data_IF_371915271341
#
_entry.id   IF_371915271341
#
_cell.length_a   1.000
_cell.length_b   1.000
_cell.length_c   1.000
_cell.angle_alpha   90.00
_cell.angle_beta   90.00
_cell.angle_gamma   90.00
#
_symmetry.space_group_name_H-M   'P 1'
#
loop_
_entity.id
_entity.type
_entity.pdbx_description
1 polymer ?
#
# COMPACT_ATOMS: atom_id res chain seq x y z
N UNK A 1 -0.55 -4.98 2.82
CA UNK A 1 -0.10 -4.71 2.02
C UNK A 1 1.20 -3.68 2.78
N UNK A 2 1.24 -3.39 4.21
CA UNK A 2 2.09 -2.26 4.93
C UNK A 2 3.38 -3.25 4.89
N UNK A 3 3.51 -4.54 5.87
CA UNK A 3 4.68 -5.00 5.52
C UNK A 3 5.53 -5.11 4.22
N UNK A 4 4.92 -5.58 3.40
CA UNK A 4 5.32 -5.55 2.02
C UNK A 4 6.44 -4.13 1.99
N UNK A 5 5.66 -3.16 2.36
CA UNK A 5 5.41 -1.88 1.52
C UNK A 5 6.99 -1.26 2.74
N UNK A 6 6.80 -2.19 4.01
CA UNK A 6 8.22 -2.23 4.76
C UNK A 6 10.07 -2.80 4.62
N UNK A 7 9.65 -3.92 3.94
CA UNK A 7 10.03 -5.20 3.54
C UNK A 7 10.79 -5.01 2.75
N UNK A 8 10.06 -4.25 1.06
CA UNK A 8 10.38 -4.04 -0.49
C UNK A 8 9.99 -2.81 -0.52
N UNK A 9 10.50 -1.74 -0.17
CA UNK A 9 10.25 -0.53 -0.41
C UNK A 9 10.75 -0.37 -2.04
N UNK A 10 11.69 -0.56 -2.67
CA UNK A 10 12.54 -0.57 -3.74
C UNK A 10 12.34 -1.64 -4.91
N UNK A 11 11.00 -2.83 -4.72
CA UNK A 11 10.39 -3.53 -5.74
C UNK A 11 10.29 -3.01 -6.66
N UNK A 12 10.29 -3.73 -7.88
CA UNK A 12 9.11 -2.44 -9.25
C UNK A 12 8.17 -4.19 -9.32
N UNK A 13 7.15 -3.21 -9.35
CA UNK A 13 5.43 -3.00 -9.90
C UNK A 13 5.21 -2.80 -11.00
N UNK A 14 5.60 -3.85 -11.76
CA UNK A 14 4.53 -3.89 -13.59
C UNK A 14 3.06 -3.16 -13.05
N UNK A 15 3.24 -2.49 -13.51
CA UNK A 15 1.56 -1.51 -13.85
C UNK A 15 0.86 -1.64 -15.39
N UNK A 16 -0.34 -2.03 -15.28
CA UNK A 16 -1.11 -1.76 -16.24
C UNK A 16 -1.68 -0.52 -16.71
N UNK A 17 -1.47 0.09 -18.04
CA UNK A 17 -1.69 1.72 -18.11
C UNK A 17 -2.50 1.33 -19.53
N UNK A 18 -3.92 1.76 -19.47
CA UNK A 18 -4.88 1.97 -20.52
C UNK A 18 -4.85 3.60 -21.02
N UNK A 19 -4.18 3.91 -22.35
CA UNK A 19 -4.34 4.89 -22.53
C UNK A 19 -5.09 4.81 -23.96
N UNK A 20 -6.71 4.95 -24.04
CA UNK A 20 -7.79 4.59 -24.69
C UNK A 20 -7.50 3.41 -24.88
N UNK A 21 -6.88 3.31 -26.47
CA UNK A 21 -7.00 2.30 -27.24
C UNK A 21 -5.04 1.78 -27.19
N UNK A 22 -4.32 2.20 -26.72
CA UNK A 22 -3.52 2.12 -26.78
C UNK A 22 -3.06 1.31 -24.86
N UNK A 23 -2.84 -0.21 -25.00
CA UNK A 23 -2.65 -0.70 -23.66
C UNK A 23 -1.07 -1.06 -23.55
N UNK A 24 -0.58 -0.22 -22.48
CA UNK A 24 1.18 -0.19 -22.02
C UNK A 24 1.36 -0.85 -20.59
N UNK A 25 2.41 -1.10 -20.72
CA UNK A 25 2.99 -1.49 -18.83
C UNK A 25 4.31 -0.28 -18.58
N UNK A 26 4.43 0.03 -17.44
CA UNK A 26 5.62 0.45 -17.03
C UNK A 26 5.62 -0.33 -15.49
N UNK A 27 6.80 0.12 -15.37
CA UNK A 27 7.83 -0.53 -13.76
C UNK A 27 7.67 1.19 -12.79
N UNK A 28 6.70 0.50 -11.63
CA UNK A 28 6.54 2.06 -10.44
C UNK A 28 7.65 1.31 -9.25
N UNK A 29 8.22 1.72 -8.62
CA UNK A 29 8.97 1.26 -7.03
C UNK A 29 7.35 1.13 -6.45
N UNK A 30 7.35 0.41 -5.57
CA UNK A 30 6.20 -0.65 -4.85
C UNK A 30 5.94 0.02 -3.61
N UNK A 31 7.00 0.91 -2.88
CA UNK A 31 6.60 1.90 -2.18
C UNK A 31 5.70 3.47 -2.90
N UNK A 32 5.73 3.91 -4.39
CA UNK A 32 5.08 4.81 -4.37
C UNK A 32 3.65 4.12 -5.19
N UNK A 33 3.59 3.21 -5.49
CA UNK A 33 2.23 2.26 -5.75
C UNK A 33 1.21 1.95 -4.43
N UNK A 34 2.24 1.73 -3.54
CA UNK A 34 1.59 1.50 -2.11
C UNK A 34 1.07 2.54 -1.43
N UNK A 35 1.71 4.29 -1.65
CA UNK A 35 1.58 5.41 -0.78
C UNK A 35 0.41 5.66 -1.58
N UNK A 36 0.44 5.52 -3.42
CA UNK A 36 -0.80 6.16 -3.92
C UNK A 36 -2.05 5.43 -3.50
N UNK A 37 -1.89 4.14 -3.38
CA UNK A 37 -3.11 3.18 -2.64
C UNK A 37 -3.36 3.37 -1.57
N UNK A 38 -2.47 3.72 -0.40
CA UNK A 38 -3.16 3.95 0.62
C UNK A 38 -3.27 5.61 0.75
N UNK A 39 -3.26 6.48 -0.08
CA UNK A 39 -3.73 7.81 -0.56
C UNK A 39 -4.97 7.72 -0.82
N UNK A 40 -5.37 7.28 -1.62
CA UNK A 40 -7.04 6.74 -2.13
C UNK A 40 -7.89 6.12 -1.02
N UNK A 41 -7.53 5.11 -0.12
CA UNK A 41 -8.09 4.90 0.99
C UNK A 41 -8.19 5.88 2.13
N UNK A 42 -7.41 6.80 2.43
CA UNK A 42 -7.72 8.07 3.25
C UNK A 42 -8.62 9.11 2.63
N UNK A 43 -8.64 9.42 1.21
CA UNK A 43 -9.30 10.49 0.62
C UNK A 43 -10.84 9.66 0.47
N UNK A 44 -11.38 8.71 0.63
CA UNK A 44 -12.28 7.64 0.53
C UNK A 44 -13.01 7.63 1.71
N UNK A 45 -11.78 7.47 3.01
CA UNK A 45 -12.72 7.30 4.19
C UNK A 45 -13.23 8.56 5.09
N UNK A 46 -12.53 9.43 4.42
CA UNK A 46 -13.04 10.83 4.81
C UNK A 46 -14.49 11.19 4.62
N UNK A 47 -15.29 11.27 3.44
CA UNK A 47 -16.61 11.65 3.59
C UNK A 47 -17.15 11.03 4.89
N UNK A 48 -16.56 9.33 5.23
CA UNK A 48 -17.09 8.32 6.22
C UNK A 48 -17.54 9.27 8.10
N UNK A 49 -16.71 10.25 7.93
CA UNK A 49 -16.29 11.09 9.08
C UNK A 49 -17.90 12.24 9.16
N UNK A 50 -18.38 12.53 8.58
CA UNK A 50 -19.06 13.25 8.62
C UNK A 50 -20.39 12.66 8.11
N UNK A 51 -21.40 11.47 7.96
CA UNK A 51 -22.19 10.92 7.29
C UNK A 51 -22.65 9.44 8.24
N UNK A 52 -23.42 9.22 8.73
CA UNK A 52 -23.74 7.86 9.55
C UNK A 52 -23.89 6.85 8.66
N UNK A 53 -22.72 6.16 7.79
CA UNK A 53 -23.10 5.23 7.16
C UNK A 53 -21.92 4.77 6.37
N UNK A 54 -21.41 3.68 5.58
CA UNK A 54 -20.34 3.34 4.73
C UNK A 54 -19.15 3.79 5.46
N UNK A 55 -17.77 3.40 4.78
CA UNK A 55 -16.26 3.79 4.88
C UNK A 55 -16.17 2.76 5.82
N UNK A 56 -16.36 1.53 6.31
CA UNK A 56 -15.99 -0.08 7.29
C UNK A 56 -14.88 0.16 6.04
N UNK A 57 -14.64 -0.57 4.61
CA UNK A 57 -13.43 -0.69 3.56
C UNK A 57 -12.52 0.15 4.08
N UNK A 58 -12.87 1.50 3.55
CA UNK A 58 -11.50 2.22 3.69
C UNK A 58 -10.70 2.44 5.35
N UNK A 59 -11.43 2.06 5.99
CA UNK A 59 -10.98 2.34 7.60
C UNK A 59 -10.11 0.90 8.05
N UNK A 60 -10.88 -0.40 6.96
CA UNK A 60 -10.41 -1.38 7.27
C UNK A 60 -9.28 -1.83 6.51
N UNK A 61 -9.00 -1.05 5.46
CA UNK A 61 -7.93 -1.20 4.40
C UNK A 61 -6.43 -0.33 5.25
N UNK A 62 -7.22 0.65 5.50
CA UNK A 62 -5.84 2.01 6.63
C UNK A 62 -5.51 0.94 8.00
N UNK A 63 -6.27 0.48 8.26
CA UNK A 63 -6.18 -0.28 9.59
C UNK A 63 -4.98 -1.26 9.62
N UNK A 64 -5.35 -2.18 8.30
CA UNK A 64 -4.40 -3.36 8.28
C UNK A 64 -3.63 -3.10 7.59
N UNK A 65 -3.04 -1.85 7.22
CA UNK A 65 -1.78 -1.28 6.31
C UNK A 65 -1.00 -0.88 7.62
N UNK A 66 -1.53 -0.26 8.19
CA UNK A 66 -0.90 0.24 9.38
C UNK A 66 -0.42 -1.34 10.49
N UNK A 67 -0.82 -2.03 10.35
CA UNK A 67 -0.77 -2.84 11.59
C UNK A 67 0.17 -4.08 10.46
N UNK A 68 0.21 -4.13 9.67
CA UNK A 68 0.74 -4.55 8.39
C UNK A 68 2.39 -3.90 8.95
N UNK A 69 2.30 -2.95 8.99
CA UNK A 69 3.65 -1.99 8.73
C UNK A 69 4.53 -2.47 10.05
N UNK A 70 3.47 -2.25 11.39
CA UNK A 70 4.26 -2.17 12.30
C UNK A 70 4.40 -3.78 13.25
N UNK A 71 3.40 -4.81 13.05
CA UNK A 71 3.45 -6.31 12.69
C UNK A 71 4.65 -6.77 12.28
N UNK A 72 5.24 -6.36 11.18
CA UNK A 72 6.38 -6.94 10.24
C UNK A 72 7.56 -5.94 10.74
N UNK A 73 7.82 -4.76 11.43
CA UNK A 73 8.63 -4.30 12.13
C UNK A 73 8.74 -4.77 13.83
N UNK A 74 8.20 -5.34 13.51
CA UNK A 74 7.92 -5.86 15.21
C UNK A 74 8.50 -7.32 15.10
N UNK A 75 8.51 -8.30 14.42
CA UNK A 75 8.61 -9.72 14.28
C UNK A 75 9.90 -10.11 13.03
N UNK A 76 9.91 -9.21 12.00
CA UNK A 76 11.19 -9.33 11.09
C UNK A 76 12.32 -9.66 11.80
N UNK A 77 13.20 -11.01 11.02
CA UNK A 77 14.64 -11.12 12.42
C UNK A 77 15.53 -10.33 11.09
N UNK A 78 15.92 -9.27 12.24
CA UNK A 78 17.08 -8.60 11.67
C UNK A 78 18.33 -9.06 10.86
N UNK A 79 18.41 -10.39 11.14
CA UNK A 79 20.08 -10.55 10.56
C UNK A 79 19.15 -11.21 8.98
N UNK A 80 18.37 -11.92 8.47
CA UNK A 80 17.28 -11.84 7.57
C UNK A 80 17.38 -10.39 6.43
N UNK A 81 16.94 -9.37 7.48
CA UNK A 81 16.90 -8.33 6.46
C UNK A 81 17.81 -7.69 6.31
N UNK A 82 19.13 -7.45 6.91
CA UNK A 82 20.16 -6.81 6.66
C UNK A 82 21.22 -7.40 5.86
N UNK A 83 20.58 -8.96 5.24
CA UNK A 83 20.99 -9.37 4.06
C UNK A 83 20.32 -9.25 2.59
N UNK A 84 19.47 -8.37 2.64
CA UNK A 84 18.44 -8.30 1.37
C UNK A 84 18.60 -7.00 1.56
N UNK A 85 18.79 -5.97 1.95
CA UNK A 85 18.68 -4.69 2.26
C UNK A 85 20.20 -4.35 1.48
#
# INVERSE_FOLDING_TARGET
>A
MGGYARLYPHARVHTLVFLGFFITTFEVPAIAMLGYWFLIQLLGGLPALAAAGGGVAFWAHIGGFLAGLFLVGSFVNPQYYRQRA
#
